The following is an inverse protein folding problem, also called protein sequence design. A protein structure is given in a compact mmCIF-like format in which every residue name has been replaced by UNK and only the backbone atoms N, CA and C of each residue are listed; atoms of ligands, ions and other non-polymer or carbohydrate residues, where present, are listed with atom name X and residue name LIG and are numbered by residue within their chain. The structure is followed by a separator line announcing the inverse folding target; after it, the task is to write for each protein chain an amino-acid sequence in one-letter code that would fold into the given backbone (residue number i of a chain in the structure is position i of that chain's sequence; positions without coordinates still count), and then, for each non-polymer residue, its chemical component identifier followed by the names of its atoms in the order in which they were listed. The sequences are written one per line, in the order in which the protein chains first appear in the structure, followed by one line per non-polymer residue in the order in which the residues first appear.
data_IF_226946739777
#
_entry.id   IF_226946739777
#
_cell.length_a   1.000
_cell.length_b   1.000
_cell.length_c   1.000
_cell.angle_alpha   90.00
_cell.angle_beta   90.00
_cell.angle_gamma   90.00
#
_symmetry.space_group_name_H-M   'P 1'
#
loop_
_entity.id
_entity.type
_entity.pdbx_description
1 polymer ?
#
# COMPACT_ATOMS: atom_id res chain seq x y z
N UNK A 1 -24.15 11.40 12.27
CA UNK A 1 -24.05 11.08 11.47
C UNK A 1 -23.27 9.28 11.21
N UNK A 2 -24.05 8.53 11.14
CA UNK A 2 -23.50 7.08 11.04
C UNK A 2 -21.99 7.11 9.87
N UNK A 3 -21.13 7.01 10.21
CA UNK A 3 -19.69 6.80 9.28
C UNK A 3 -19.96 4.91 8.39
N UNK A 4 -20.42 5.41 7.00
CA UNK A 4 -20.34 4.08 6.16
C UNK A 4 -19.36 2.62 6.89
N UNK A 5 -19.75 2.00 7.36
CA UNK A 5 -18.72 0.74 7.48
C UNK A 5 -18.72 0.40 5.71
N UNK A 6 -17.63 0.65 5.72
CA UNK A 6 -17.14 0.10 4.06
C UNK A 6 -16.61 -0.88 5.02
N UNK A 7 -16.80 -2.36 4.09
CA UNK A 7 -16.32 -3.64 4.43
C UNK A 7 -14.98 -3.31 4.17
N UNK A 8 -14.15 -3.44 4.55
CA UNK A 8 -13.04 -3.34 4.42
C UNK A 8 -12.14 -4.46 4.25
N UNK A 9 -13.14 -5.54 3.89
CA UNK A 9 -12.66 -7.41 3.19
C UNK A 9 -13.27 -7.24 1.66
N UNK A 10 -14.47 -6.42 1.44
CA UNK A 10 -14.59 -6.04 -0.07
C UNK A 10 -13.63 -5.89 -0.62
N UNK A 11 -12.95 -4.69 -0.37
CA UNK A 11 -11.84 -3.84 -0.52
C UNK A 11 -10.55 -4.63 -1.13
N UNK A 12 -10.84 -6.40 -0.50
CA UNK A 12 -9.47 -6.91 -0.55
C UNK A 12 -9.31 -8.01 -1.17
N UNK A 13 -11.01 -8.80 -1.91
CA UNK A 13 -11.12 -9.06 -2.92
C UNK A 13 -10.61 -9.35 -4.59
N UNK A 14 -10.47 -8.32 -4.91
CA UNK A 14 -9.93 -8.08 -6.23
C UNK A 14 -8.47 -7.48 -6.25
N UNK A 15 -7.61 -7.78 -6.03
CA UNK A 15 -6.24 -7.71 -6.38
C UNK A 15 -5.35 -8.91 -6.56
N UNK A 16 -5.62 -9.81 -7.53
CA UNK A 16 -5.03 -10.72 -8.16
C UNK A 16 -3.29 -10.54 -7.68
N UNK A 17 -2.92 -11.87 -7.12
CA UNK A 17 -1.35 -11.60 -7.16
C UNK A 17 -0.14 -11.17 -6.10
N UNK A 18 -1.32 -10.02 -5.50
CA UNK A 18 -0.81 -9.10 -4.56
C UNK A 18 -0.99 -9.72 -2.83
N UNK A 19 -0.13 -9.68 -1.91
CA UNK A 19 0.43 -10.37 -0.30
C UNK A 19 0.55 -9.21 0.18
N UNK A 20 -0.03 -9.15 1.32
CA UNK A 20 -0.06 -8.24 2.26
C UNK A 20 1.45 -8.49 3.13
N UNK A 21 1.94 -7.18 3.96
CA UNK A 21 3.12 -7.16 4.22
C UNK A 21 2.65 -6.40 5.57
N UNK A 22 3.25 -6.90 6.70
CA UNK A 22 3.30 -5.43 7.78
C UNK A 22 4.44 -4.70 8.06
N UNK A 23 4.18 -3.58 8.21
CA UNK A 23 5.65 -2.36 8.42
C UNK A 23 5.14 -1.26 9.10
N UNK A 24 6.65 -1.61 9.87
CA UNK A 24 6.22 -0.28 11.16
C UNK A 24 7.03 0.85 10.23
N UNK A 25 6.17 1.99 10.61
CA UNK A 25 6.45 3.52 9.98
C UNK A 25 5.66 4.31 11.41
N UNK A 26 6.77 5.34 10.88
CA UNK A 26 6.38 7.16 11.82
C UNK A 26 5.30 7.66 11.95
N UNK A 27 4.19 7.36 12.76
CA UNK A 27 3.14 8.22 12.84
C UNK A 27 2.99 9.14 12.10
N UNK A 28 3.51 9.69 11.57
CA UNK A 28 3.03 11.24 10.93
C UNK A 28 3.71 10.86 9.63
N UNK A 29 4.20 9.42 8.98
CA UNK A 29 3.83 9.15 7.23
C UNK A 29 3.01 8.58 7.52
N UNK A 30 2.45 8.05 8.33
CA UNK A 30 1.19 7.24 7.64
C UNK A 30 0.23 8.29 7.98
N UNK A 31 -0.13 9.29 8.64
CA UNK A 31 -1.08 10.20 8.54
C UNK A 31 -0.74 10.88 7.02
N UNK A 32 0.33 10.85 6.70
CA UNK A 32 0.60 11.50 5.26
C UNK A 32 0.04 10.65 4.19
N UNK A 33 0.30 9.48 4.08
CA UNK A 33 0.10 8.31 3.43
C UNK A 33 -1.72 8.02 3.21
N UNK A 34 -1.93 8.44 4.19
CA UNK A 34 -3.79 8.54 4.22
C UNK A 34 -4.10 9.61 3.63
N UNK A 35 -3.68 10.80 3.82
CA UNK A 35 -4.39 12.19 3.15
C UNK A 35 -3.98 12.10 1.60
N UNK A 36 -2.81 11.30 1.23
CA UNK A 36 -2.52 11.40 -0.07
C UNK A 36 -3.76 10.70 -0.60
N UNK A 37 -4.00 9.48 0.07
CA UNK A 37 -4.86 8.44 -0.37
C UNK A 37 -6.13 8.98 -0.41
N UNK A 38 -6.74 9.58 0.52
CA UNK A 38 -8.31 10.02 0.01
C UNK A 38 -8.15 11.02 -1.00
N UNK A 39 -7.44 12.20 -1.11
CA UNK A 39 -7.04 12.92 -1.89
C UNK A 39 -7.28 12.42 -3.52
N UNK A 40 -6.17 11.43 -3.17
CA UNK A 40 -5.99 10.60 -5.09
C UNK A 40 -7.20 9.74 -5.17
N UNK A 41 -8.39 9.30 -4.31
CA UNK A 41 -9.30 8.76 -4.48
C UNK A 41 -8.75 6.88 -4.80
N UNK A 42 -7.49 6.78 -3.97
CA UNK A 42 -7.21 5.57 -4.17
C UNK A 42 -6.50 4.39 -3.12
N UNK A 43 -6.71 3.89 -2.72
CA UNK A 43 -5.88 3.06 -1.79
C UNK A 43 -4.54 3.18 -1.79
N UNK A 44 -3.81 2.91 -0.39
CA UNK A 44 -2.60 3.71 0.20
C UNK A 44 -1.69 2.94 -0.18
N UNK A 45 -2.32 1.76 -0.46
CA UNK A 45 -0.80 0.29 -0.94
C UNK A 45 -0.52 0.55 -2.09
N UNK A 46 -1.70 1.53 -2.83
CA UNK A 46 -0.73 2.00 -4.35
C UNK A 46 -0.14 2.75 -4.24
N UNK A 47 0.13 3.73 -3.59
CA UNK A 47 1.00 4.84 -3.62
C UNK A 47 2.02 4.32 -2.45
N UNK A 48 2.43 3.67 -2.00
CA UNK A 48 3.44 2.71 -0.98
C UNK A 48 3.59 1.88 -2.11
N UNK A 49 3.47 1.35 -3.69
CA UNK A 49 3.75 0.21 -4.32
C UNK A 49 4.71 1.50 -5.30
N UNK A 50 4.45 2.26 -5.53
CA UNK A 50 5.13 3.48 -6.21
C UNK A 50 6.22 3.85 -6.08
N UNK A 51 5.82 4.07 -4.58
CA UNK A 51 7.56 4.69 -3.93
C UNK A 51 8.14 3.78 -3.54
N UNK A 52 7.46 2.56 -3.34
CA UNK A 52 8.68 1.10 -3.31
C UNK A 52 9.56 1.33 -4.38
N UNK A 53 8.69 0.81 -5.45
CA UNK A 53 9.26 0.00 -6.99
C UNK A 53 9.95 1.51 -7.61
N UNK A 54 10.01 2.73 -6.73
CA UNK A 54 10.49 3.70 -7.63
C UNK A 54 12.02 3.75 -6.87
N UNK A 55 12.00 3.34 -5.46
CA UNK A 55 13.22 2.96 -4.76
C UNK A 55 13.67 2.15 -5.14
N UNK A 56 13.69 0.81 -5.36
CA UNK A 56 13.90 -0.59 -5.79
C UNK A 56 14.57 -0.25 -7.13
N UNK A 57 14.03 -0.08 -7.91
CA UNK A 57 14.22 0.15 -9.60
C UNK A 57 16.47 0.54 -9.70
N UNK A 58 16.78 1.50 -8.18
CA UNK A 58 17.74 2.27 -8.44
C UNK A 58 18.74 1.15 -7.56
N UNK A 59 18.19 -0.40 -7.37
CA UNK A 59 19.32 -1.13 -6.40
C UNK A 59 18.59 -2.64 -7.28
N UNK A 60 20.02 -3.06 -7.47
CA UNK A 60 20.10 -4.76 -7.69
C UNK A 60 19.53 -5.53 -6.87
N UNK A 61 18.35 -5.38 -6.36
CA UNK A 61 17.75 -6.24 -5.40
C UNK A 61 18.14 -7.81 -6.22
N UNK A 62 19.11 -8.72 -5.96
CA UNK A 62 18.94 -9.54 -6.03
C UNK A 62 18.09 -10.63 -5.49
N UNK A 63 16.69 -10.68 -6.41
CA UNK A 63 15.83 -11.24 -5.82
C UNK A 63 16.49 -12.98 -6.18
N UNK A 64 15.99 -13.16 -5.11
CA UNK A 64 16.57 -14.92 -4.89
C UNK A 64 14.91 -15.44 -5.37
N UNK A 65 15.30 -15.64 -7.04
CA UNK A 65 13.81 -16.44 -7.58
C UNK A 65 13.89 -17.60 -6.64
N UNK A 66 12.81 -18.37 -6.37
CA UNK A 66 12.65 -19.08 -5.71
C UNK A 66 12.62 -20.18 -6.84
N UNK A 67 13.12 -21.22 -6.92
CA UNK A 67 13.16 -22.15 -7.43
C UNK A 67 11.75 -23.57 -7.02
#
# INVERSE_FOLDING_TARGET
MKRPRIDVSEAREGEEGRRQILLYLPKDLIKALKSAAIEDGKPAYILAEKAIDAYLKGRKVRSRSAK
#
